data_IF_667231554199
#
_entry.id   IF_667231554199
#
_cell.length_a   1.000
_cell.length_b   1.000
_cell.length_c   1.000
_cell.angle_alpha   90.00
_cell.angle_beta   90.00
_cell.angle_gamma   90.00
#
_symmetry.space_group_name_H-M   'P 1'
#
loop_
_entity.id
_entity.type
_entity.pdbx_description
1 polymer ?
#
# COMPACT_ATOMS: atom_id res chain seq x y z
N UNK A 1 7.03 13.99 -16.20
CA UNK A 1 7.53 14.26 -14.91
C UNK A 1 6.40 13.93 -13.83
N UNK A 2 6.17 13.23 -12.74
CA UNK A 2 5.54 13.32 -11.97
C UNK A 2 5.09 14.10 -10.70
N UNK A 3 4.16 14.48 -10.20
CA UNK A 3 3.95 15.90 -9.15
C UNK A 3 3.83 15.26 -8.12
N UNK A 4 3.65 13.63 -7.89
CA UNK A 4 3.12 13.06 -6.73
C UNK A 4 4.42 12.91 -6.33
N UNK A 5 4.30 13.13 -4.85
CA UNK A 5 5.43 13.11 -3.63
C UNK A 5 4.54 11.96 -2.96
N UNK A 6 5.52 10.99 -2.28
CA UNK A 6 5.15 9.86 -1.65
C UNK A 6 5.16 10.49 -0.04
N UNK A 7 5.98 11.62 0.37
CA UNK A 7 5.42 11.92 1.92
C UNK A 7 4.38 12.45 1.65
N UNK A 8 3.49 12.97 0.91
CA UNK A 8 1.89 13.69 0.42
C UNK A 8 1.47 12.43 0.61
N UNK A 9 1.11 11.72 -0.21
CA UNK A 9 0.64 10.33 -0.20
C UNK A 9 0.84 9.54 0.98
N UNK A 10 1.55 9.99 1.51
CA UNK A 10 1.63 8.83 2.92
C UNK A 10 0.91 9.85 3.72
N UNK A 11 1.24 11.30 4.22
CA UNK A 11 -0.03 11.93 4.93
C UNK A 11 -1.24 11.94 4.75
N UNK A 12 -1.46 11.85 3.23
CA UNK A 12 -3.00 11.89 2.90
C UNK A 12 -3.38 10.46 3.50
N UNK A 13 -3.04 9.15 3.33
CA UNK A 13 -3.78 8.26 3.93
C UNK A 13 -3.27 8.04 5.65
N UNK A 14 -2.24 8.75 5.89
CA UNK A 14 -2.57 8.64 7.81
C UNK A 14 -3.51 9.92 8.44
N UNK A 15 -3.59 11.10 7.43
CA UNK A 15 -4.06 11.97 7.95
C UNK A 15 -5.99 10.89 7.95
N UNK A 16 -6.53 10.55 6.87
CA UNK A 16 -7.63 9.50 7.01
C UNK A 16 -7.95 8.34 7.64
N UNK A 17 -6.81 8.16 8.99
CA UNK A 17 -7.29 7.28 9.75
C UNK A 17 -6.51 5.79 9.83
N UNK A 18 -6.16 5.68 8.07
CA UNK A 18 -5.01 4.53 7.73
C UNK A 18 -3.91 4.21 8.95
N UNK A 19 -3.55 3.27 9.41
CA UNK A 19 -2.03 2.91 10.17
C UNK A 19 -0.84 2.80 9.02
N UNK A 20 0.05 3.46 9.44
CA UNK A 20 1.39 3.16 8.73
C UNK A 20 2.04 1.87 9.23
N UNK A 21 2.35 0.94 8.47
CA UNK A 21 3.01 -0.14 8.68
C UNK A 21 4.14 0.45 9.42
N UNK A 22 4.89 -0.26 10.59
CA UNK A 22 6.26 -0.26 11.29
C UNK A 22 7.12 -1.51 10.62
N UNK A 23 8.85 -1.05 10.70
CA UNK A 23 9.47 -2.01 10.48
C UNK A 23 9.32 -3.27 11.77
N UNK A 24 9.54 -4.74 11.05
CA UNK A 24 10.15 -5.91 12.23
C UNK A 24 11.36 -5.49 12.89
N UNK A 25 11.02 -5.72 14.91
CA UNK A 25 11.86 -5.43 15.29
C UNK A 25 11.70 -3.72 16.15
N UNK A 26 10.62 -2.93 16.01
CA UNK A 26 10.39 -1.56 16.25
C UNK A 26 9.26 -2.33 17.60
N UNK A 27 9.06 -3.26 17.28
CA UNK A 27 8.00 -3.49 18.43
C UNK A 27 8.35 -5.27 19.18
N UNK A 28 7.61 -5.11 21.13
CA UNK A 28 8.74 -6.06 21.54
C UNK A 28 8.03 -7.16 20.90
N UNK A 29 7.18 -7.60 20.23
CA UNK A 29 6.48 -8.48 19.44
C UNK A 29 7.72 -9.21 18.08
N UNK A 30 8.55 -8.24 18.03
CA UNK A 30 9.53 -8.88 16.83
C UNK A 30 9.09 -9.00 15.77
N UNK A 31 7.31 -8.56 15.33
CA UNK A 31 6.90 -8.40 14.10
C UNK A 31 6.94 -6.51 14.14
N UNK A 32 6.51 -6.14 13.31
CA UNK A 32 5.67 -4.77 13.46
C UNK A 32 4.49 -4.50 13.28
N UNK A 33 4.07 -3.80 12.95
CA UNK A 33 2.60 -3.13 12.79
C UNK A 33 1.98 -3.32 11.78
N UNK A 34 1.36 -3.43 11.03
CA UNK A 34 -0.14 -4.18 10.10
C UNK A 34 0.06 -2.34 9.53
N UNK A 35 -0.09 -2.28 8.41
CA UNK A 35 -0.43 -0.76 7.64
C UNK A 35 0.24 -0.81 6.69
N UNK A 36 -0.27 0.66 5.87
CA UNK A 36 0.51 0.73 4.84
C UNK A 36 1.58 1.47 4.68
N UNK A 37 2.87 1.33 3.52
CA UNK A 37 3.91 2.24 3.49
C UNK A 37 3.80 2.54 2.16
N UNK A 38 4.62 4.39 1.73
CA UNK A 38 4.66 4.66 0.69
C UNK A 38 6.02 4.34 0.11
N UNK A 39 6.49 3.74 -1.08
CA UNK A 39 7.93 3.91 -1.45
C UNK A 39 8.28 4.48 -2.72
N UNK A 40 9.40 4.61 -3.80
CA UNK A 40 9.58 4.89 -4.78
C UNK A 40 10.31 3.95 -5.52
N UNK A 41 9.28 3.34 -6.46
CA UNK A 41 10.13 2.31 -7.01
C UNK A 41 10.45 2.96 -8.66
N UNK A 42 11.69 2.48 -9.28
CA UNK A 42 12.08 2.56 -10.92
C UNK A 42 10.45 1.43 -11.69
N UNK A 43 9.84 2.57 -12.46
CA UNK A 43 8.94 1.03 -12.75
C UNK A 43 9.24 1.53 -14.51
N UNK A 44 9.30 0.28 -15.02
CA UNK A 44 9.80 0.37 -16.82
C UNK A 44 8.43 1.39 -17.48
N UNK A 45 9.02 1.69 -18.40
CA UNK A 45 8.35 3.11 -18.84
C UNK A 45 7.33 4.12 -18.24
N UNK A 46 8.13 4.27 -16.56
CA UNK A 46 7.25 5.16 -15.92
C UNK A 46 8.76 6.27 -15.14
N UNK A 47 9.80 4.75 -14.94
CA UNK A 47 10.36 6.15 -14.11
C UNK A 47 10.34 5.91 -12.44
N UNK A 48 10.78 6.54 -11.95
CA UNK A 48 10.51 6.28 -10.69
C UNK A 48 9.23 7.23 -10.01
N UNK A 49 8.48 5.89 -9.52
CA UNK A 49 7.00 5.95 -9.55
C UNK A 49 6.52 5.45 -8.13
N UNK A 50 5.55 6.60 -7.43
CA UNK A 50 5.14 6.82 -6.25
C UNK A 50 4.37 5.15 -5.66
N UNK A 51 4.84 4.40 -4.78
CA UNK A 51 4.34 2.71 -4.96
C UNK A 51 3.28 2.58 -3.22
N UNK A 52 2.40 2.46 -3.17
CA UNK A 52 1.70 2.35 -1.49
C UNK A 52 1.31 0.78 -1.43
N UNK A 53 2.01 0.13 -0.78
CA UNK A 53 1.90 -1.21 -0.17
C UNK A 53 1.60 -1.49 0.85
N UNK A 54 0.84 -2.66 1.23
CA UNK A 54 0.18 -3.06 2.74
C UNK A 54 1.39 -4.35 3.06
N UNK A 55 1.33 -4.13 4.35
CA UNK A 55 2.15 -5.12 5.10
C UNK A 55 0.75 -5.35 6.36
N UNK A 56 1.12 -7.36 6.02
CA UNK A 56 -0.21 -8.02 6.94
C UNK A 56 0.71 -8.91 7.79
N UNK A 57 1.17 -8.78 9.60
CA UNK A 57 1.67 -9.18 10.07
C UNK A 57 0.97 -10.26 10.88
N UNK A 58 -0.49 -9.81 11.22
CA UNK A 58 -1.44 -10.25 11.97
C UNK A 58 -1.29 -12.23 11.56
N UNK A 59 -0.84 -12.59 10.71
CA UNK A 59 -0.99 -14.21 10.37
C UNK A 59 0.47 -14.35 9.82
N UNK A 60 1.61 -13.55 11.03
CA UNK A 60 2.78 -13.83 10.52
C UNK A 60 2.99 -15.52 11.44
N UNK A 61 3.96 -16.60 10.22
CA UNK A 61 4.48 -17.59 10.83
C UNK A 61 2.91 -18.46 10.48
N UNK A 62 1.94 -18.02 10.06
CA UNK A 62 0.71 -19.12 9.57
C UNK A 62 0.46 -19.37 8.39
N UNK A 63 1.12 -20.67 7.71
CA UNK A 63 0.68 -20.47 6.24
C UNK A 63 -0.57 -21.42 5.83
N UNK A 64 -1.26 -21.87 6.60
CA UNK A 64 -2.78 -22.42 6.59
C UNK A 64 -3.31 -21.73 5.45
N UNK A 65 -4.49 -22.30 4.94
CA UNK A 65 -5.26 -21.80 3.59
C UNK A 65 -6.33 -20.51 4.26
N UNK A 66 -6.59 -20.67 5.35
CA UNK A 66 -7.69 -20.16 6.18
C UNK A 66 -7.11 -18.52 6.29
N UNK A 67 -5.44 -18.68 7.05
CA UNK A 67 -4.87 -17.58 7.09
C UNK A 67 -4.84 -16.58 5.63
N UNK A 68 -3.95 -17.39 5.08
CA UNK A 68 -4.00 -16.86 3.20
C UNK A 68 -5.21 -15.68 2.91
N UNK A 69 -6.41 -16.70 3.18
CA UNK A 69 -7.31 -15.86 2.61
C UNK A 69 -8.19 -14.67 3.71
N UNK A 70 -7.78 -15.13 4.78
CA UNK A 70 -8.02 -13.87 5.53
C UNK A 70 -6.98 -13.07 5.09
N UNK A 71 -5.88 -12.83 4.74
CA UNK A 71 -4.75 -11.97 4.64
C UNK A 71 -5.16 -11.17 3.09
N UNK A 72 -5.80 -12.15 2.37
CA UNK A 72 -6.46 -11.36 1.30
C UNK A 72 -7.28 -10.82 1.42
N UNK A 73 -8.16 -10.84 2.26
CA UNK A 73 -9.50 -10.00 2.43
C UNK A 73 -8.89 -8.79 2.86
N UNK A 74 -8.05 -8.62 3.98
CA UNK A 74 -7.18 -7.79 4.68
C UNK A 74 -6.95 -6.78 3.72
N UNK A 75 -6.11 -7.34 2.50
CA UNK A 75 -5.17 -6.77 1.74
C UNK A 75 -6.27 -5.81 0.74
N UNK A 76 -7.00 -6.58 0.27
CA UNK A 76 -8.04 -6.14 -1.17
C UNK A 76 -8.78 -4.72 -0.37
N UNK A 77 -9.18 -4.94 1.30
CA UNK A 77 -10.10 -4.02 1.50
C UNK A 77 -9.03 -3.00 1.42
N UNK A 78 -7.91 -2.87 2.25
CA UNK A 78 -7.00 -1.44 2.12
C UNK A 78 -6.79 -1.10 1.33
N UNK A 79 -6.56 -1.90 -0.09
CA UNK A 79 -6.28 -1.14 -1.31
C UNK A 79 -7.46 -0.81 -1.87
N UNK A 80 -8.55 -0.94 -1.79
CA UNK A 80 -9.91 -0.24 -2.29
C UNK A 80 -10.14 1.02 -1.36
N UNK A 81 -9.78 1.02 0.19
CA UNK A 81 -9.81 1.90 0.45
C UNK A 81 -9.12 3.03 0.54
N UNK A 82 -7.55 3.01 0.41
CA UNK A 82 -6.77 3.65 -0.16
C UNK A 82 -6.91 4.25 -1.33
N UNK A 83 -7.24 3.35 -2.78
CA UNK A 83 -7.72 4.04 -3.74
C UNK A 83 -8.88 5.20 -3.71
N UNK A 84 -10.05 4.60 -3.34
CA UNK A 84 -11.00 5.78 -3.12
C UNK A 84 -10.22 6.81 -1.94
N UNK A 85 -9.62 7.17 -0.93
CA UNK A 85 -9.38 8.68 -0.37
C UNK A 85 -8.37 8.84 -1.19
N UNK A 86 -7.28 8.42 -1.90
CA UNK A 86 -6.41 8.99 -3.05
C UNK A 86 -6.82 9.49 -4.17
N UNK A 87 -7.75 8.96 -4.91
CA UNK A 87 -8.68 9.49 -5.67
C UNK A 87 -9.47 10.91 -5.33
N UNK A 88 -10.57 10.61 -4.10
CA UNK A 88 -10.65 11.96 -3.61
C UNK A 88 -9.95 13.52 -3.48
N UNK A 89 -8.87 12.74 -3.59
CA UNK A 89 -7.57 14.21 -2.99
C UNK A 89 -7.01 14.44 -4.57
N UNK A 90 -7.60 13.88 -5.48
CA UNK A 90 -7.36 14.34 -6.94
C UNK A 90 -5.75 13.65 -7.36
N UNK A 91 -5.91 12.12 -6.54
CA UNK A 91 -4.88 11.43 -7.32
C UNK A 91 -4.98 10.84 -8.04
N UNK A 92 -4.32 10.34 -9.20
CA UNK A 92 -4.50 9.17 -10.02
C UNK A 92 -3.78 7.70 -9.87
N UNK A 93 -4.74 6.94 -9.36
CA UNK A 93 -4.29 5.60 -8.74
C UNK A 93 -4.27 4.37 -9.86
N UNK A 94 -3.52 3.43 -10.34
CA UNK A 94 -3.66 2.19 -11.03
C UNK A 94 -3.31 0.90 -10.01
N UNK A 95 -3.90 0.08 -10.03
CA UNK A 95 -3.28 -1.12 -9.88
C UNK A 95 -2.30 -1.80 -10.14
N UNK A 96 -0.76 -2.12 -9.21
CA UNK A 96 0.35 -2.83 -9.56
C UNK A 96 -0.39 -4.48 -9.56
N UNK A 97 -0.44 -5.70 -10.79
CA UNK A 97 -0.70 -6.33 -10.75
C UNK A 97 0.70 -7.22 -11.09
N UNK A 98 0.57 -8.73 -10.20
CA UNK A 98 0.88 -9.24 -10.83
C UNK A 98 0.49 -10.09 -11.61
N UNK A 99 1.39 -10.81 -12.65
CA UNK A 99 0.72 -11.52 -13.87
C UNK A 99 -0.49 -12.68 -13.87
N UNK A 100 -0.52 -12.82 -12.45
CA UNK A 100 -1.98 -13.73 -12.02
C UNK A 100 -3.21 -13.11 -11.49
N UNK A 101 -2.75 -11.87 -11.44
CA UNK A 101 -3.91 -10.70 -11.59
C UNK A 101 -3.78 -10.38 -9.34
N UNK A 102 -3.16 -11.15 -8.58
CA UNK A 102 -3.13 -10.37 -7.96
C UNK A 102 -2.44 -9.14 -7.92
N UNK A 103 -2.72 -8.65 -6.69
CA UNK A 103 -2.38 -6.96 -6.47
C UNK A 103 -1.55 -6.62 -5.72
N UNK A 104 -0.36 -6.52 -6.33
CA UNK A 104 1.09 -6.36 -5.14
C UNK A 104 1.31 -4.83 -4.26
N UNK A 105 0.19 -3.67 -5.19
CA UNK A 105 0.17 -2.41 -4.73
C UNK A 105 -0.56 -1.85 -5.37
N UNK A 106 -0.23 -0.15 -5.15
CA UNK A 106 -1.04 0.51 -6.20
C UNK A 106 0.17 1.79 -6.23
N UNK A 107 0.22 2.44 -8.01
CA UNK A 107 0.93 3.16 -8.45
C UNK A 107 0.25 4.16 -8.25
N UNK A 108 1.00 4.95 -7.85
CA UNK A 108 0.14 7.04 -7.92
C UNK A 108 0.98 7.77 -8.92
N UNK A 109 0.56 7.76 -10.29
CA UNK A 109 0.93 8.04 -11.19
C UNK A 109 0.82 9.56 -11.06
N UNK A 110 0.17 10.16 -10.91
CA UNK A 110 -0.27 11.74 -10.99
C UNK A 110 -1.35 12.03 -10.01
N UNK A 111 -1.50 13.30 -10.32
CA UNK A 111 -2.29 14.17 -8.83
C UNK A 111 -2.80 15.43 -10.15
N UNK A 112 -4.13 15.38 -9.87
CA UNK A 112 -5.39 16.33 -10.50
C UNK A 112 -5.28 17.50 -9.46
N UNK A 113 -5.10 18.60 -10.24
CA UNK A 113 -5.63 20.53 -9.50
C UNK A 113 -4.94 20.65 -9.17
#
# INVERSE_FOLDING_TARGET
>A
MSNVSAAHVSATLAKAGYPRATEPNQTDSGYGDSGFFVHVEPVENLGPTVVVSQQVYEYAGDYSNRAREAVYGIVKEAFDGYTGTLRQHGYVVEDWLRYDGVRLGLFVTGREG
#
